data_IF_466474367621
#
_entry.id   IF_466474367621
#
_cell.length_a   1.000
_cell.length_b   1.000
_cell.length_c   1.000
_cell.angle_alpha   90.00
_cell.angle_beta   90.00
_cell.angle_gamma   90.00
#
_symmetry.space_group_name_H-M   'P 1'
#
loop_
_entity.id
_entity.type
_entity.pdbx_description
1 polymer ?
#
# COMPACT_ATOMS: atom_id res chain seq x y z
N UNK A 1 -7.32 10.82 7.08
CA UNK A 1 -5.98 10.13 6.72
C UNK A 1 -5.73 8.66 7.20
N UNK A 2 -5.28 7.34 6.57
CA UNK A 2 -5.29 6.33 7.11
C UNK A 2 -3.69 5.84 6.79
N UNK A 3 -3.23 5.01 8.11
CA UNK A 3 -2.13 4.18 8.19
C UNK A 3 -2.38 2.81 8.19
N UNK A 4 -1.20 2.47 7.41
CA UNK A 4 -1.80 0.92 7.30
C UNK A 4 -0.23 0.59 7.02
N UNK A 5 0.21 -0.77 7.62
CA UNK A 5 1.54 -1.73 7.59
C UNK A 5 1.55 -2.20 5.98
N UNK A 6 2.36 -2.44 5.36
CA UNK A 6 2.16 -2.80 4.28
C UNK A 6 3.72 -4.02 4.13
N UNK A 7 3.92 -4.78 3.37
CA UNK A 7 4.85 -5.81 3.69
C UNK A 7 5.50 -5.95 2.18
N UNK A 8 6.35 -5.31 1.71
CA UNK A 8 7.03 -5.45 -0.04
C UNK A 8 7.61 -6.68 -0.13
N UNK A 9 7.15 -7.39 -0.54
CA UNK A 9 7.60 -8.82 -0.92
C UNK A 9 8.78 -8.28 -2.19
N UNK A 10 10.15 -9.07 -2.33
CA UNK A 10 11.09 -8.68 -2.81
C UNK A 10 10.87 -10.12 -3.61
N UNK A 11 11.36 -10.40 -5.11
CA UNK A 11 11.41 -11.52 -5.87
C UNK A 11 13.08 -11.54 -6.51
N UNK A 12 12.90 -12.28 -6.19
CA UNK A 12 14.95 -12.66 -7.29
C UNK A 12 14.83 -13.75 -8.24
N UNK A 13 14.77 -13.22 -9.31
CA UNK A 13 15.29 -14.07 -10.64
C UNK A 13 15.92 -15.23 -10.69
N UNK A 14 15.98 -16.09 -10.52
CA UNK A 14 17.14 -17.47 -10.63
C UNK A 14 17.54 -17.46 -11.96
N UNK A 15 18.59 -18.35 -11.97
CA UNK A 15 19.26 -18.70 -13.13
C UNK A 15 18.65 -19.43 -14.09
N UNK A 16 17.60 -20.16 -13.81
CA UNK A 16 16.78 -20.60 -14.69
C UNK A 16 15.04 -20.38 -14.73
N UNK A 17 15.49 -18.93 -14.74
CA UNK A 17 13.80 -17.91 -15.36
C UNK A 17 12.94 -17.96 -14.45
N UNK A 18 13.50 -18.72 -12.86
CA UNK A 18 12.20 -18.64 -12.49
C UNK A 18 12.30 -17.67 -10.80
N UNK A 19 11.25 -17.62 -9.82
CA UNK A 19 11.64 -16.59 -9.17
C UNK A 19 11.54 -17.08 -8.12
N UNK A 20 12.19 -16.40 -7.04
CA UNK A 20 12.48 -17.00 -5.73
C UNK A 20 11.89 -15.70 -4.78
N UNK A 21 11.28 -16.12 -3.58
CA UNK A 21 11.65 -14.68 -2.81
C UNK A 21 13.17 -14.66 -1.82
N UNK A 22 13.15 -13.22 -2.15
CA UNK A 22 14.12 -12.90 -1.53
C UNK A 22 13.82 -11.53 -0.32
N UNK A 23 13.02 -12.31 0.40
CA UNK A 23 12.65 -11.75 1.18
C UNK A 23 11.99 -10.48 0.64
N UNK A 24 11.73 -9.77 2.40
CA UNK A 24 11.06 -8.10 1.97
C UNK A 24 11.15 -7.16 3.11
N UNK A 25 10.43 -6.13 3.01
CA UNK A 25 10.69 -5.42 4.14
C UNK A 25 9.06 -4.42 4.44
N UNK A 26 9.13 -3.91 5.56
CA UNK A 26 7.51 -3.32 5.73
C UNK A 26 7.62 -1.85 5.78
N UNK A 27 7.01 -1.28 5.18
CA UNK A 27 6.10 -0.30 5.07
C UNK A 27 5.22 0.44 5.85
N UNK A 28 5.00 1.96 6.35
CA UNK A 28 4.32 2.35 7.03
C UNK A 28 3.50 3.36 6.12
N UNK A 29 2.08 2.96 5.30
CA UNK A 29 1.63 3.82 3.93
C UNK A 29 0.95 4.81 4.53
N UNK A 30 1.05 6.05 4.52
CA UNK A 30 -0.41 7.10 4.87
C UNK A 30 -0.87 7.48 3.53
N UNK A 31 -2.50 7.42 3.74
CA UNK A 31 -3.01 7.78 2.30
C UNK A 31 -4.13 8.80 3.17
N UNK A 32 -4.33 9.95 1.80
CA UNK A 32 -5.05 11.22 3.09
C UNK A 32 -6.19 10.76 1.75
N UNK A 33 -7.55 11.80 2.09
CA UNK A 33 -8.91 11.94 1.38
C UNK A 33 -9.82 10.66 0.46
N UNK A 34 -10.40 10.85 -0.13
CA UNK A 34 -11.44 9.76 -0.78
C UNK A 34 -10.62 8.58 -0.63
N UNK A 35 -9.20 8.34 -0.89
CA UNK A 35 -8.38 7.01 -1.05
C UNK A 35 -8.24 6.55 0.19
N UNK A 36 -8.24 7.74 1.54
CA UNK A 36 -8.15 6.86 2.87
C UNK A 36 -9.37 6.48 3.20
N UNK A 37 -10.40 7.00 2.95
CA UNK A 37 -11.67 6.59 3.13
C UNK A 37 -11.98 5.22 2.54
N UNK A 38 -12.30 4.75 1.00
CA UNK A 38 -12.36 4.04 0.46
C UNK A 38 -11.08 3.02 0.75
N UNK A 39 -9.63 3.07 1.16
CA UNK A 39 -9.37 1.81 1.89
C UNK A 39 -9.14 1.31 2.91
N UNK A 40 -9.90 1.84 3.90
CA UNK A 40 -10.35 1.99 5.06
C UNK A 40 -11.60 0.93 5.51
N UNK A 41 -12.54 1.05 4.12
CA UNK A 41 -13.59 0.39 3.99
C UNK A 41 -13.24 -0.75 3.34
N UNK A 42 -12.86 -0.78 2.47
CA UNK A 42 -12.72 -1.53 1.38
C UNK A 42 -11.38 -2.45 1.10
N UNK A 43 -10.53 -2.61 1.99
CA UNK A 43 -9.39 -3.22 1.62
C UNK A 43 -9.44 -3.99 3.15
N UNK A 44 -9.72 -5.85 2.76
CA UNK A 44 -8.85 -6.64 4.30
C UNK A 44 -7.71 -7.05 3.94
N UNK A 45 -7.25 -7.34 5.69
CA UNK A 45 -5.89 -7.76 5.75
C UNK A 45 -5.43 -8.92 5.13
N UNK A 46 -4.07 -8.43 4.44
CA UNK A 46 -3.60 -9.41 3.58
C UNK A 46 -3.99 -9.66 2.20
N UNK A 47 -4.80 -8.13 2.09
CA UNK A 47 -4.89 -7.71 0.14
C UNK A 47 -3.96 -7.60 -0.10
N UNK A 48 -3.56 -7.90 -1.59
CA UNK A 48 -2.64 -7.66 -2.44
C UNK A 48 -2.53 -6.11 -3.25
N UNK A 49 -1.97 -5.75 -2.55
CA UNK A 49 -2.08 -4.41 -3.40
C UNK A 49 -1.15 -3.88 -4.16
N UNK A 50 -1.19 -2.56 -4.83
CA UNK A 50 0.09 -1.52 -5.55
C UNK A 50 -0.25 -0.42 -4.81
N UNK A 51 0.81 0.32 -4.19
CA UNK A 51 1.03 1.84 -3.73
C UNK A 51 1.79 2.55 -4.02
N UNK A 52 1.86 3.45 -4.71
CA UNK A 52 2.46 4.53 -5.08
C UNK A 52 2.92 5.83 -4.46
N UNK A 53 3.93 6.66 -4.26
CA UNK A 53 4.30 7.79 -3.67
C UNK A 53 5.27 7.99 -3.23
N UNK A 54 5.76 8.97 -2.18
CA UNK A 54 6.77 9.13 -1.81
C UNK A 54 7.05 8.93 -0.86
N UNK A 55 9.02 7.78 -0.82
CA UNK A 55 9.09 6.84 -0.36
C UNK A 55 10.64 7.95 1.18
N UNK A 56 10.36 7.67 1.99
CA UNK A 56 11.27 8.90 2.94
C UNK A 56 10.90 7.98 4.49
N UNK A 57 12.39 8.26 5.15
CA UNK A 57 12.70 7.83 6.58
C UNK A 57 12.23 8.63 7.55
N UNK A 58 11.53 8.37 8.34
CA UNK A 58 11.39 8.97 9.60
C UNK A 58 12.54 7.99 10.83
N UNK A 59 12.65 8.98 11.88
CA UNK A 59 13.64 8.98 12.78
C UNK A 59 13.27 9.37 13.95
N UNK A 60 13.17 8.52 15.31
CA UNK A 60 12.91 9.15 16.22
C UNK A 60 13.02 8.26 17.69
N UNK A 61 13.32 9.08 18.53
CA UNK A 61 13.53 8.52 19.40
C UNK A 61 13.00 8.53 20.62
N UNK A 62 12.72 7.03 21.14
CA UNK A 62 11.97 6.17 22.33
C UNK A 62 12.63 7.10 23.66
N UNK A 63 11.59 6.52 24.61
CA UNK A 63 11.50 7.32 26.46
C UNK A 63 13.12 6.48 26.34
N UNK A 64 13.54 5.96 25.89
CA UNK A 64 14.70 5.27 26.56
C UNK A 64 16.16 5.49 25.86
N UNK A 65 15.87 7.09 24.86
CA UNK A 65 16.81 7.69 24.53
C UNK A 65 17.85 7.19 23.15
N UNK A 66 16.97 5.83 23.09
CA UNK A 66 17.05 4.87 21.77
C UNK A 66 16.61 5.49 20.21
N UNK A 67 17.43 5.94 19.51
CA UNK A 67 16.92 6.37 18.16
C UNK A 67 16.23 4.79 16.95
N UNK A 68 15.32 5.38 16.62
CA UNK A 68 14.60 4.04 15.55
C UNK A 68 14.19 4.93 14.39
N UNK A 69 14.12 4.09 13.15
CA UNK A 69 14.51 4.46 11.90
C UNK A 69 13.25 3.54 11.36
N UNK A 70 12.64 4.08 10.69
CA UNK A 70 11.33 3.42 9.80
C UNK A 70 11.16 4.18 8.43
N UNK A 71 10.95 3.36 7.48
CA UNK A 71 10.70 3.59 6.38
C UNK A 71 8.89 4.39 6.17
N UNK A 72 8.60 5.22 5.40
CA UNK A 72 7.68 5.19 5.74
C UNK A 72 6.81 5.56 4.24
N UNK A 73 5.88 5.19 3.41
CA UNK A 73 5.67 5.65 2.29
C UNK A 73 4.10 6.53 2.01
N UNK A 74 4.50 8.13 1.80
CA UNK A 74 3.45 8.96 1.51
C UNK A 74 2.81 8.63 0.50
N UNK A 75 1.50 8.12 0.31
CA UNK A 75 1.35 7.27 -0.64
C UNK A 75 -0.31 8.94 -1.31
N UNK A 76 0.06 8.20 -3.00
CA UNK A 76 -0.95 9.15 -3.14
C UNK A 76 -1.80 8.36 -4.10
N UNK A 77 -1.37 7.16 -4.35
CA UNK A 77 -2.56 5.83 -5.38
C UNK A 77 -2.09 5.11 -4.44
N UNK A 78 -3.18 4.22 -4.52
CA UNK A 78 -3.37 2.81 -4.03
C UNK A 78 -4.25 1.87 -4.68
N UNK A 79 -4.10 0.90 -5.05
CA UNK A 79 -5.22 -0.26 -5.92
C UNK A 79 -4.91 -1.47 -5.31
N UNK A 80 -6.09 -2.41 -5.38
CA UNK A 80 -6.14 -3.76 -5.15
C UNK A 80 -5.06 -4.40 -6.35
N UNK A 81 -4.16 -5.40 -6.59
CA UNK A 81 -4.11 -6.78 -7.54
C UNK A 81 -5.02 -7.74 -7.65
N UNK A 82 -5.58 -7.26 -8.90
CA UNK A 82 -6.86 -8.75 -9.39
C UNK A 82 -6.31 -9.95 -9.00
N UNK A 83 -4.60 -10.26 -9.18
CA UNK A 83 -4.89 -11.41 -9.15
C UNK A 83 -5.33 -12.06 -7.42
N UNK A 84 -5.66 -11.47 -6.36
CA UNK A 84 -6.02 -11.69 -5.42
C UNK A 84 -7.76 -11.33 -4.91
N UNK A 85 -8.19 -11.13 -6.14
CA UNK A 85 -9.40 -10.95 -6.24
C UNK A 85 -10.50 -11.85 -7.21
N UNK A 86 -11.40 -12.56 -6.07
CA UNK A 86 -12.62 -13.68 -6.47
C UNK A 86 -13.44 -12.74 -7.05
N UNK A 87 -14.04 -11.84 -6.77
CA UNK A 87 -15.31 -10.72 -7.01
C UNK A 87 -14.90 -9.66 -7.38
N UNK A 88 -15.96 -9.08 -7.51
CA UNK A 88 -15.51 -7.56 -7.99
C UNK A 88 -16.87 -6.99 -8.19
N UNK A 89 -17.37 -5.83 -7.73
CA UNK A 89 -18.17 -5.10 -8.33
C UNK A 89 -18.31 -3.70 -7.84
N UNK A 90 -18.38 -2.92 -9.36
CA UNK A 90 -17.89 -2.20 -9.31
C UNK A 90 -19.72 -1.18 -9.77
N UNK A 91 -19.11 0.07 -9.38
CA UNK A 91 -20.22 1.27 -9.12
C UNK A 91 -20.27 1.49 -10.50
N UNK A 92 -21.93 2.02 -10.76
CA UNK A 92 -21.95 2.66 -12.30
C UNK A 92 -21.61 3.56 -12.27
N UNK A 93 -21.08 4.13 -13.56
CA UNK A 93 -20.98 5.28 -14.15
C UNK A 93 -21.84 6.66 -13.38
N UNK A 94 -23.02 6.49 -13.70
CA UNK A 94 -23.70 7.34 -13.22
C UNK A 94 -24.03 7.86 -11.63
N UNK A 95 -23.29 6.39 -11.33
CA UNK A 95 -23.42 6.93 -9.34
C UNK A 95 -22.42 8.30 -9.55
N UNK A 96 -22.53 8.72 -8.17
CA UNK A 96 -21.87 10.38 -7.76
C UNK A 96 -20.60 9.78 -7.21
N UNK A 97 -19.15 9.81 -8.03
CA UNK A 97 -18.16 9.80 -7.61
C UNK A 97 -17.49 10.76 -7.73
N UNK A 98 -16.37 10.39 -7.19
CA UNK A 98 -14.99 11.58 -7.25
C UNK A 98 -14.54 11.83 -8.21
N UNK A 99 -15.27 12.63 -8.97
CA UNK A 99 -14.01 13.07 -10.56
C UNK A 99 -13.11 12.89 -10.52
N UNK A 100 -12.47 13.18 -9.67
CA UNK A 100 -11.15 13.32 -9.21
C UNK A 100 -9.97 12.25 -10.12
N UNK A 101 -11.14 11.03 -9.60
CA UNK A 101 -10.70 9.74 -10.17
C UNK A 101 -10.40 9.33 -11.98
N UNK A 102 -10.85 10.53 -12.04
CA UNK A 102 -10.89 9.92 -14.05
C UNK A 102 -10.14 10.72 -14.65
N UNK A 103 -8.74 11.05 -13.98
CA UNK A 103 -7.89 11.49 -15.34
C UNK A 103 -7.61 10.62 -16.34
#
# INVERSE_FOLDING_TARGET
MADMRIFFDRRVKQEDGSFADGGGFWVTASIWGWRAEAAAKLLPKGARIFARGRLREETWEDDQGEQHTQLRLDADYLTVDLLCVDALTVRSKSDPVDDEESD
#
